data_IF_002368223358
#
_entry.id   IF_002368223358
#
_cell.length_a   1.000
_cell.length_b   1.000
_cell.length_c   1.000
_cell.angle_alpha   90.00
_cell.angle_beta   90.00
_cell.angle_gamma   90.00
#
_symmetry.space_group_name_H-M   'P 1'
#
loop_
_entity.id
_entity.type
_entity.pdbx_description
1 polymer ?
#
# COMPACT_ATOMS: atom_id res chain seq x y z
N UNK A 1 45.07 -28.92 37.50
CA UNK A 1 44.01 -28.37 37.99
C UNK A 1 43.04 -29.16 37.33
N UNK A 2 42.81 -30.41 37.40
CA UNK A 2 41.07 -30.36 38.17
C UNK A 2 40.12 -29.47 38.26
N UNK A 3 38.75 -29.44 37.85
CA UNK A 3 37.94 -30.07 38.16
C UNK A 3 36.30 -29.35 37.42
N UNK A 4 35.24 -30.14 37.13
CA UNK A 4 34.79 -31.37 37.18
C UNK A 4 33.22 -31.20 36.59
N UNK A 5 33.20 -31.68 35.70
CA UNK A 5 31.68 -32.03 35.06
C UNK A 5 30.76 -32.48 35.91
N UNK A 6 29.68 -31.93 36.84
CA UNK A 6 28.41 -33.26 36.65
C UNK A 6 27.38 -31.66 37.47
N UNK A 7 26.81 -31.45 36.87
CA UNK A 7 25.38 -32.02 36.86
C UNK A 7 24.27 -31.69 38.37
N UNK A 8 23.27 -30.88 37.77
CA UNK A 8 21.68 -30.90 37.99
C UNK A 8 20.65 -29.75 36.89
N UNK A 9 20.73 -30.78 36.33
CA UNK A 9 19.10 -30.85 35.55
C UNK A 9 17.79 -30.52 36.79
N UNK A 10 17.29 -29.46 36.91
CA UNK A 10 16.46 -29.31 37.48
C UNK A 10 14.58 -29.03 36.42
N UNK A 11 14.23 -29.89 36.69
CA UNK A 11 13.24 -29.40 35.71
C UNK A 11 12.60 -27.88 35.79
N UNK A 12 12.58 -27.32 34.65
CA UNK A 12 11.87 -26.12 34.50
C UNK A 12 10.21 -26.51 34.41
N UNK A 13 9.64 -26.39 35.78
CA UNK A 13 8.14 -26.45 35.98
C UNK A 13 7.29 -25.90 34.94
N UNK A 14 6.60 -26.65 33.92
CA UNK A 14 5.77 -26.38 33.40
C UNK A 14 4.64 -25.86 33.52
N UNK A 15 4.53 -24.49 33.94
CA UNK A 15 3.09 -23.96 33.94
C UNK A 15 1.82 -24.36 33.62
N UNK A 16 1.17 -24.91 33.58
CA UNK A 16 -0.11 -25.61 33.00
C UNK A 16 -0.70 -25.22 33.52
N UNK A 17 -0.79 -23.65 32.87
CA UNK A 17 -2.06 -22.65 33.00
C UNK A 17 -3.76 -23.74 32.64
N UNK A 18 -3.88 -24.12 33.87
CA UNK A 18 -5.06 -24.70 33.75
C UNK A 18 -6.35 -23.79 33.26
N UNK A 19 -6.50 -22.85 32.17
CA UNK A 19 -7.90 -21.86 31.87
C UNK A 19 -8.84 -23.05 31.52
N UNK A 20 -9.77 -22.30 32.22
CA UNK A 20 -11.42 -23.00 32.00
C UNK A 20 -11.45 -23.73 30.26
N UNK A 21 -11.98 -25.44 29.99
CA UNK A 21 -12.36 -25.61 29.17
C UNK A 21 -12.95 -25.63 28.47
N UNK A 22 -12.91 -24.17 27.51
CA UNK A 22 -13.23 -23.70 26.70
C UNK A 22 -12.22 -24.16 25.08
N UNK A 23 -12.68 -25.20 24.57
CA UNK A 23 -11.43 -25.79 24.04
C UNK A 23 -10.44 -25.50 23.69
N UNK A 24 -8.63 -26.31 23.43
CA UNK A 24 -7.96 -25.53 22.77
C UNK A 24 -8.27 -25.13 21.34
N UNK A 25 -9.43 -26.08 20.94
CA UNK A 25 -10.00 -25.68 19.43
C UNK A 25 -10.41 -24.35 19.35
N UNK A 26 -11.36 -24.12 20.03
CA UNK A 26 -12.07 -22.36 20.29
C UNK A 26 -11.24 -21.43 20.41
N UNK A 27 -10.14 -21.41 21.47
CA UNK A 27 -8.79 -21.09 21.11
C UNK A 27 -8.04 -20.40 20.28
N UNK A 28 -7.89 -21.88 19.37
CA UNK A 28 -7.17 -21.24 17.67
C UNK A 28 -8.10 -20.87 16.67
N UNK A 29 -9.44 -21.22 16.56
CA UNK A 29 -10.27 -20.68 16.23
C UNK A 29 -10.47 -19.29 16.06
N UNK A 30 -10.09 -18.61 17.47
CA UNK A 30 -10.29 -17.00 17.48
C UNK A 30 -9.16 -16.44 16.70
N UNK A 31 -7.68 -16.85 17.30
CA UNK A 31 -6.07 -16.42 16.69
C UNK A 31 -6.72 -16.71 15.38
N UNK A 32 -7.24 -17.74 14.73
CA UNK A 32 -7.15 -17.53 13.04
C UNK A 32 -7.91 -16.93 13.12
N UNK A 33 -9.14 -16.39 13.17
CA UNK A 33 -10.17 -15.31 12.98
C UNK A 33 -9.31 -14.25 13.10
N UNK A 34 -8.57 -13.83 14.73
CA UNK A 34 -8.08 -12.16 14.63
C UNK A 34 -6.81 -12.43 13.21
N UNK A 35 -6.24 -13.25 12.89
CA UNK A 35 -5.21 -13.00 12.01
C UNK A 35 -5.84 -13.32 10.28
N UNK A 36 -7.14 -13.43 10.43
CA UNK A 36 -7.70 -13.43 9.19
C UNK A 36 -8.32 -12.11 9.07
N UNK A 37 -8.71 -11.50 9.75
CA UNK A 37 -9.73 -10.92 9.94
C UNK A 37 -8.34 -9.18 10.12
N UNK A 38 -7.49 -9.22 10.43
CA UNK A 38 -6.08 -8.12 10.54
C UNK A 38 -5.46 -8.23 8.82
N UNK A 39 -5.60 -9.61 8.35
CA UNK A 39 -5.12 -9.60 6.88
C UNK A 39 -6.05 -8.45 6.08
N UNK A 40 -7.25 -9.15 6.23
CA UNK A 40 -8.91 -8.29 5.21
C UNK A 40 -8.72 -6.65 5.62
N UNK A 41 -8.09 -6.18 6.96
CA UNK A 41 -8.29 -5.07 7.31
C UNK A 41 -6.91 -4.46 6.94
N UNK A 42 -5.96 -4.94 6.66
CA UNK A 42 -4.67 -4.33 5.54
C UNK A 42 -5.14 -4.29 4.54
N UNK A 43 -5.62 -5.59 3.84
CA UNK A 43 -5.79 -5.53 2.45
C UNK A 43 -7.15 -3.89 2.21
N UNK A 44 -8.35 -3.83 2.98
CA UNK A 44 -9.05 -2.74 3.03
C UNK A 44 -8.11 -1.29 2.84
N UNK A 45 -6.73 -1.42 3.66
CA UNK A 45 -6.71 0.10 4.02
C UNK A 45 -5.63 0.63 2.88
N UNK A 46 -4.75 -0.97 2.59
CA UNK A 46 -4.10 -0.88 0.97
C UNK A 46 -4.63 -0.45 -0.16
N UNK A 47 -5.76 -0.95 -0.22
CA UNK A 47 -6.91 -0.58 -1.27
C UNK A 47 -7.56 0.71 -1.37
N UNK A 48 -7.87 1.31 -0.03
CA UNK A 48 -8.21 2.98 0.32
C UNK A 48 -7.04 3.49 -0.27
N UNK A 49 -5.92 2.99 0.01
CA UNK A 49 -4.54 3.77 -0.17
C UNK A 49 -4.38 3.97 -1.51
N UNK A 50 -4.14 3.34 -2.66
CA UNK A 50 -4.54 3.48 -3.54
C UNK A 50 -5.50 3.93 -4.33
N UNK A 51 -6.84 3.77 -3.60
CA UNK A 51 -8.10 4.24 -5.01
C UNK A 51 -7.87 5.49 -4.55
N UNK A 52 -7.28 6.05 -2.94
CA UNK A 52 -6.61 8.07 -3.09
C UNK A 52 -6.25 8.53 -3.58
N UNK A 53 -4.94 7.57 -3.63
CA UNK A 53 -3.71 8.00 -4.47
C UNK A 53 -4.28 8.50 -6.10
N UNK A 54 -5.12 7.53 -6.66
CA UNK A 54 -5.61 7.45 -7.94
C UNK A 54 -6.83 8.36 -8.13
N UNK A 55 -7.61 9.02 -7.36
CA UNK A 55 -8.46 9.95 -6.97
C UNK A 55 -7.83 11.13 -7.21
N UNK A 56 -6.37 11.35 -6.32
CA UNK A 56 -6.11 12.87 -6.11
C UNK A 56 -5.33 12.67 -8.04
N UNK A 57 -4.72 11.85 -8.46
CA UNK A 57 -3.90 12.32 -9.68
C UNK A 57 -4.91 12.17 -10.57
N UNK A 58 -6.30 11.77 -10.85
CA UNK A 58 -7.47 12.15 -11.25
C UNK A 58 -7.55 13.69 -10.95
N UNK A 59 -7.97 13.97 -10.40
CA UNK A 59 -8.41 15.68 -10.35
C UNK A 59 -7.31 16.42 -10.47
N UNK A 60 -6.03 15.75 -9.94
CA UNK A 60 -4.66 16.60 -10.84
C UNK A 60 -4.77 17.15 -11.96
N UNK A 61 -4.65 16.17 -13.04
CA UNK A 61 -4.35 15.61 -13.98
C UNK A 61 -5.94 16.68 -15.05
N UNK A 62 -6.89 16.77 -14.32
CA UNK A 62 -8.17 17.27 -14.89
C UNK A 62 -7.99 18.58 -14.75
N UNK A 63 -7.20 19.22 -13.21
CA UNK A 63 -6.80 20.68 -13.17
C UNK A 63 -6.16 20.85 -14.49
N UNK A 64 -5.13 20.16 -14.48
CA UNK A 64 -4.19 20.49 -15.54
C UNK A 64 -4.84 20.55 -16.94
N UNK A 65 -5.50 20.22 -17.72
CA UNK A 65 -6.62 20.01 -18.73
C UNK A 65 -7.03 21.26 -18.95
N UNK A 66 -7.42 21.51 -17.82
CA UNK A 66 -8.64 23.07 -17.45
C UNK A 66 -7.55 24.59 -17.68
N UNK A 67 -6.44 24.28 -17.09
CA UNK A 67 -5.67 25.28 -17.14
C UNK A 67 -4.78 25.46 -18.94
N UNK A 68 -4.35 24.24 -19.51
CA UNK A 68 -3.69 23.78 -20.44
C UNK A 68 -5.20 24.08 -21.60
N UNK A 69 -6.58 24.19 -21.55
CA UNK A 69 -7.71 24.90 -22.05
C UNK A 69 -7.56 26.55 -22.12
N UNK A 70 -6.87 26.74 -21.19
CA UNK A 70 -6.87 28.78 -21.28
C UNK A 70 -5.38 29.11 -21.83
N UNK A 71 -4.92 28.57 -23.04
CA UNK A 71 -3.26 28.71 -23.15
C UNK A 71 -2.27 28.64 -22.49
N UNK A 72 -2.73 28.06 -20.96
CA UNK A 72 -1.24 27.82 -20.39
C UNK A 72 -0.42 26.73 -20.33
N UNK A 73 0.70 26.83 -20.81
CA UNK A 73 1.31 25.79 -21.14
C UNK A 73 1.63 24.89 -19.89
N UNK A 74 1.61 23.55 -20.47
CA UNK A 74 1.51 22.78 -19.17
C UNK A 74 2.86 22.39 -18.42
N UNK A 75 3.86 22.94 -18.10
CA UNK A 75 4.72 22.96 -16.95
C UNK A 75 4.58 24.32 -16.43
N UNK A 76 3.62 25.03 -16.88
CA UNK A 76 3.38 26.55 -15.92
C UNK A 76 1.99 26.01 -15.27
N UNK A 77 1.45 25.02 -15.81
CA UNK A 77 -0.09 24.63 -15.25
C UNK A 77 0.00 23.31 -14.10
N UNK A 78 1.15 22.86 -14.22
CA UNK A 78 1.80 21.86 -13.13
C UNK A 78 2.31 22.69 -11.89
N UNK A 79 3.20 23.68 -12.07
CA UNK A 79 3.93 24.96 -11.70
C UNK A 79 2.67 25.68 -10.48
N UNK A 80 1.43 25.92 -11.20
CA UNK A 80 0.69 26.86 -10.62
C UNK A 80 0.04 25.68 -9.42
N UNK A 81 -0.29 24.45 -9.93
CA UNK A 81 -1.33 23.81 -9.02
C UNK A 81 -0.27 23.20 -7.64
N UNK A 82 1.11 23.24 -8.07
CA UNK A 82 1.75 23.19 -7.09
C UNK A 82 1.52 24.05 -5.91
N UNK A 83 1.91 25.49 -6.44
CA UNK A 83 1.72 26.40 -5.46
C UNK A 83 0.43 26.71 -5.03
N UNK A 84 -0.98 26.31 -5.84
CA UNK A 84 -2.22 26.25 -5.14
C UNK A 84 -2.15 24.85 -3.99
N UNK A 85 -1.81 23.86 -4.02
CA UNK A 85 -1.79 23.13 -3.27
C UNK A 85 -0.89 23.11 -1.27
N UNK A 86 0.36 23.65 -1.96
CA UNK A 86 1.14 23.73 -0.86
C UNK A 86 1.04 24.36 0.53
N UNK A 87 0.44 25.46 0.13
CA UNK A 87 -0.61 26.33 1.68
C UNK A 87 -1.17 25.33 2.56
N UNK A 88 -1.64 24.46 1.84
CA UNK A 88 -2.59 23.32 3.04
C UNK A 88 -2.03 21.89 3.42
N UNK A 89 -0.63 22.32 3.02
CA UNK A 89 0.14 20.79 2.89
C UNK A 89 1.03 21.19 4.82
N UNK A 90 0.97 19.80 5.41
CA UNK A 90 2.02 20.01 6.23
C UNK A 90 3.47 19.89 5.58
N UNK A 91 4.57 20.31 6.46
CA UNK A 91 5.91 20.88 5.90
C UNK A 91 6.80 19.64 5.17
N UNK A 92 6.63 18.24 5.98
CA UNK A 92 7.20 17.58 5.54
C UNK A 92 6.66 16.54 4.11
N UNK A 93 5.29 16.98 3.96
CA UNK A 93 4.55 16.83 2.58
C UNK A 93 5.02 17.23 1.59
N UNK A 94 5.73 18.86 2.02
CA UNK A 94 5.89 19.76 0.90
C UNK A 94 7.14 19.38 0.09
N UNK A 95 8.09 18.68 0.60
CA UNK A 95 9.41 18.03 0.48
C UNK A 95 9.12 17.42 -1.01
N UNK A 96 8.39 16.24 -0.59
CA UNK A 96 7.97 15.01 -1.57
C UNK A 96 7.12 15.11 -2.31
N UNK A 97 5.91 16.77 -2.29
CA UNK A 97 4.90 16.60 -2.90
C UNK A 97 4.86 15.74 -4.74
N UNK A 98 6.11 16.72 -5.64
CA UNK A 98 5.93 16.56 -7.02
C UNK A 98 6.58 15.27 -7.33
N UNK A 99 7.13 14.36 -6.47
CA UNK A 99 7.59 12.88 -6.68
C UNK A 99 6.11 12.48 -5.96
N UNK A 100 5.64 12.49 -5.17
CA UNK A 100 3.89 11.67 -4.43
C UNK A 100 2.95 11.85 -5.51
N UNK A 101 3.08 12.85 -6.32
CA UNK A 101 2.76 12.77 -7.47
C UNK A 101 2.38 12.64 -8.41
N UNK A 102 3.72 12.40 -9.26
CA UNK A 102 4.49 11.55 -10.00
C UNK A 102 4.32 9.75 -10.02
N UNK A 103 4.01 9.66 -8.47
CA UNK A 103 3.79 8.46 -8.09
C UNK A 103 2.19 8.04 -8.32
N UNK A 104 1.30 8.90 -7.81
CA UNK A 104 -0.20 9.17 -8.14
C UNK A 104 -0.48 9.04 -9.57
N UNK A 105 0.48 9.64 -10.26
CA UNK A 105 0.17 9.43 -12.02
C UNK A 105 0.41 7.94 -12.31
N UNK A 106 1.21 7.42 -12.03
CA UNK A 106 1.20 5.84 -12.75
C UNK A 106 0.45 5.68 -12.11
N UNK A 107 -0.15 5.15 -10.82
CA UNK A 107 -1.27 4.70 -10.43
C UNK A 107 -2.75 4.78 -11.40
N UNK A 108 -2.64 6.61 -11.33
CA UNK A 108 -3.71 7.03 -12.37
C UNK A 108 -3.60 6.06 -14.14
N UNK A 109 -2.31 5.90 -14.28
CA UNK A 109 -1.89 5.24 -15.62
C UNK A 109 -2.20 4.09 -16.04
N UNK A 110 -2.17 3.14 -14.86
CA UNK A 110 -2.20 1.32 -14.70
C UNK A 110 -3.56 1.44 -14.46
N UNK A 111 -4.32 1.77 -13.51
CA UNK A 111 -5.33 1.36 -13.08
C UNK A 111 -6.44 1.86 -14.45
N UNK A 112 -6.37 3.26 -15.69
CA UNK A 112 -7.02 3.57 -16.51
C UNK A 112 -6.95 2.54 -17.30
N UNK A 113 -6.09 1.82 -17.33
CA UNK A 113 -5.59 0.66 -18.51
C UNK A 113 -6.18 -0.46 -18.35
N UNK A 114 -6.00 -0.67 -16.73
CA UNK A 114 -6.29 -2.64 -16.63
C UNK A 114 -7.82 -2.54 -15.93
N UNK A 115 -8.73 -1.64 -15.70
CA UNK A 115 -9.67 -1.04 -14.70
C UNK A 115 -9.79 -0.87 -13.54
N UNK A 116 -10.31 0.18 -13.01
CA UNK A 116 -10.36 0.97 -11.47
C UNK A 116 -11.08 -0.30 -10.37
N UNK A 117 -11.97 -1.37 -11.09
CA UNK A 117 -12.65 -2.47 -10.51
C UNK A 117 -11.03 -3.10 -9.52
N UNK A 118 -10.02 -3.01 -10.67
CA UNK A 118 -8.81 -4.00 -9.93
C UNK A 118 -8.46 -3.69 -8.55
N UNK A 119 -8.24 -2.39 -8.43
CA UNK A 119 -7.48 -1.74 -7.31
C UNK A 119 -8.36 -3.17 -6.26
N UNK A 120 -9.65 -2.78 -6.00
CA UNK A 120 -10.22 -4.13 -4.94
C UNK A 120 -9.86 -5.36 -5.05
N UNK A 121 -8.98 -5.84 -5.91
CA UNK A 121 -8.30 -7.07 -5.80
C UNK A 121 -7.12 -7.22 -5.48
N UNK A 122 -6.61 -6.07 -5.37
CA UNK A 122 -5.18 -6.07 -4.26
C UNK A 122 -5.22 -6.32 -3.28
N UNK A 123 -4.85 -7.40 -2.19
CA UNK A 123 -4.62 -8.19 -0.70
C UNK A 123 -3.45 -7.76 -0.46
N UNK A 124 -2.03 -7.48 -1.32
CA UNK A 124 -0.69 -7.59 -0.65
C UNK A 124 -0.08 -6.46 -1.52
N UNK A 125 0.61 -5.44 -0.96
CA UNK A 125 1.34 -4.21 -1.79
C UNK A 125 2.20 -3.80 -0.60
N UNK A 126 3.27 -3.22 -1.34
CA UNK A 126 4.22 -1.93 -0.85
C UNK A 126 3.76 -0.57 -1.99
N UNK A 127 3.10 0.28 -1.63
CA UNK A 127 3.04 1.18 -2.58
C UNK A 127 4.62 1.93 -3.46
N UNK A 128 5.43 1.70 -2.10
CA UNK A 128 6.76 1.70 -3.31
C UNK A 128 7.44 1.20 -3.89
N UNK A 129 7.00 0.05 -4.14
CA UNK A 129 7.01 -0.95 -5.16
C UNK A 129 6.23 -0.62 -6.78
N UNK A 130 5.96 -0.26 -6.69
CA UNK A 130 4.81 0.11 -8.18
C UNK A 130 5.38 1.70 -8.47
N UNK A 131 5.84 2.36 -7.90
CA UNK A 131 6.48 3.65 -7.85
C UNK A 131 8.05 3.88 -8.27
N UNK A 132 8.63 2.55 -7.90
CA UNK A 132 10.04 2.48 -9.02
C UNK A 132 9.62 1.92 -10.11
N UNK A 133 8.64 1.48 -10.81
CA UNK A 133 8.37 1.27 -12.00
C UNK A 133 8.49 2.04 -13.31
N UNK A 134 9.50 2.24 -14.48
CA UNK A 134 9.08 3.29 -15.36
C UNK A 134 8.13 2.45 -16.52
N UNK A 135 8.24 3.28 -17.50
CA UNK A 135 7.36 3.29 -18.18
C UNK A 135 7.11 2.04 -19.06
N UNK A 136 8.15 1.54 -19.57
CA UNK A 136 8.17 0.21 -20.03
C UNK A 136 7.90 -0.81 -19.10
N UNK A 137 8.47 -0.70 -18.41
CA UNK A 137 8.15 -1.80 -16.61
C UNK A 137 6.59 -2.04 -16.44
N UNK A 138 5.92 -0.50 -16.59
CA UNK A 138 4.38 -0.24 -16.79
C UNK A 138 3.72 -1.28 -17.63
N UNK A 139 4.37 -1.14 -19.04
CA UNK A 139 3.35 -1.47 -20.01
C UNK A 139 3.82 -3.44 -19.72
N UNK A 140 4.93 -3.84 -19.55
CA UNK A 140 5.02 -4.73 -19.39
C UNK A 140 4.31 -6.09 -18.34
N UNK A 141 4.21 -5.34 -17.16
CA UNK A 141 3.08 -5.41 -15.98
C UNK A 141 1.56 -5.39 -16.83
N UNK A 142 1.20 -4.43 -17.36
CA UNK A 142 0.17 -4.49 -18.44
C UNK A 142 0.23 -5.59 -19.29
N UNK A 143 0.42 -5.95 -20.21
CA UNK A 143 0.51 -6.38 -20.85
C UNK A 143 0.62 -8.33 -20.19
N UNK A 144 1.17 -8.72 -19.49
CA UNK A 144 1.31 -9.58 -18.32
C UNK A 144 -0.31 -9.91 -18.01
N UNK A 145 -0.65 -8.75 -17.01
CA UNK A 145 -1.76 -8.76 -16.30
C UNK A 145 -3.07 -9.05 -16.99
N UNK A 146 -2.84 -8.58 -18.39
CA UNK A 146 -4.29 -8.88 -19.38
C UNK A 146 -4.19 -10.14 -20.03
N UNK A 147 -3.13 -10.72 -20.27
CA UNK A 147 -2.82 -12.19 -20.64
C UNK A 147 -3.55 -13.43 -19.55
N UNK A 148 -3.22 -12.36 -18.18
CA UNK A 148 -3.84 -13.37 -17.13
C UNK A 148 -5.60 -13.38 -16.94
N UNK A 149 -6.43 -12.49 -17.16
CA UNK A 149 -7.68 -12.22 -17.04
C UNK A 149 -8.12 -12.39 -18.60
N UNK A 150 -7.85 -12.70 -19.56
CA UNK A 150 -8.43 -13.10 -20.69
C UNK A 150 -8.47 -14.43 -21.46
#
# INVERSE_FOLDING_TARGET
MMNNYQNMQEPVEVIEAEGPTESIGKYLVDLYKAASDALANTAKVIQYEIKSWYNYANKYENRVKELIKTEIREKVARTAIYKEIVPFLLVSSKINLRQKTHKARNILYLFSNIGVDKIQQIRTYSTNNIASYNADELELIIDYVKNIFN
#
